data_IF_177103717859
#
_entry.id   IF_177103717859
#
_cell.length_a   1.000
_cell.length_b   1.000
_cell.length_c   1.000
_cell.angle_alpha   90.00
_cell.angle_beta   90.00
_cell.angle_gamma   90.00
#
_symmetry.space_group_name_H-M   'P 1'
#
loop_
_entity.id
_entity.type
_entity.pdbx_description
1 polymer ?
#
# COMPACT_ATOMS: atom_id res chain seq x y z
N UNK A 1 7.59 -0.38 -20.38
CA UNK A 1 8.71 0.43 -20.00
C UNK A 1 8.52 0.93 -18.55
N UNK A 2 9.72 1.17 -17.47
CA UNK A 2 9.58 1.71 -16.27
C UNK A 2 9.10 2.94 -16.55
N UNK A 3 8.10 3.51 -15.63
CA UNK A 3 7.82 4.70 -15.22
C UNK A 3 8.92 5.42 -14.07
N UNK A 4 8.80 6.80 -13.84
CA UNK A 4 9.73 7.37 -12.86
C UNK A 4 8.90 7.18 -11.83
N UNK A 5 9.82 6.62 -10.38
CA UNK A 5 9.05 7.27 -8.94
C UNK A 5 8.20 7.94 -8.79
N UNK A 6 8.32 9.01 -9.20
CA UNK A 6 7.48 10.02 -8.82
C UNK A 6 6.64 10.35 -9.25
N UNK A 7 6.30 9.72 -10.44
CA UNK A 7 4.77 9.35 -11.27
C UNK A 7 3.86 8.03 -10.60
N UNK A 8 4.61 7.55 -9.40
CA UNK A 8 4.08 6.13 -9.16
C UNK A 8 2.61 6.41 -8.29
N UNK A 9 2.25 7.98 -7.95
CA UNK A 9 1.07 8.08 -7.19
C UNK A 9 -0.24 8.32 -8.66
N UNK A 10 0.65 8.73 -9.56
CA UNK A 10 -0.36 9.11 -10.81
C UNK A 10 -0.65 7.77 -11.52
N UNK A 11 0.32 6.74 -11.87
CA UNK A 11 0.49 5.74 -11.95
C UNK A 11 -0.75 4.76 -11.58
N UNK A 12 -1.16 4.96 -10.44
CA UNK A 12 -1.90 4.07 -9.42
C UNK A 12 -3.40 4.53 -9.85
N UNK A 13 -3.34 5.91 -9.63
CA UNK A 13 -4.81 6.77 -9.67
C UNK A 13 -4.67 6.64 -11.39
N UNK A 14 -4.39 6.45 -11.96
CA UNK A 14 -4.26 6.03 -13.43
C UNK A 14 -5.33 4.38 -13.71
N UNK A 15 -4.88 3.58 -13.03
CA UNK A 15 -5.58 2.29 -12.83
C UNK A 15 -6.45 1.94 -12.28
N UNK A 16 -7.28 3.14 -11.23
CA UNK A 16 -8.15 2.99 -10.61
C UNK A 16 -9.12 3.78 -11.25
N UNK A 17 -8.48 5.18 -12.50
CA UNK A 17 -9.39 5.56 -13.72
C UNK A 17 -10.08 4.41 -14.66
N UNK A 18 -8.84 3.43 -15.11
CA UNK A 18 -9.11 2.40 -15.71
C UNK A 18 -10.04 1.46 -15.48
N UNK A 19 -10.35 1.59 -14.37
CA UNK A 19 -11.30 0.20 -13.71
C UNK A 19 -12.68 1.33 -13.28
N UNK A 20 -13.12 2.39 -13.77
CA UNK A 20 -13.94 3.20 -13.19
C UNK A 20 -14.05 3.55 -11.64
N UNK A 21 -13.21 3.44 -11.23
CA UNK A 21 -13.15 4.06 -9.48
C UNK A 21 -12.34 5.23 -9.36
N UNK A 22 -12.54 6.08 -8.05
CA UNK A 22 -12.45 7.38 -7.86
C UNK A 22 -11.76 6.55 -6.75
N UNK A 23 -9.78 7.00 -6.68
CA UNK A 23 -9.00 6.86 -6.10
C UNK A 23 -9.41 7.69 -4.58
N UNK A 24 -10.07 8.69 -4.61
CA UNK A 24 -10.56 9.65 -3.58
C UNK A 24 -12.08 9.27 -2.95
N UNK A 25 -12.54 8.23 -3.29
CA UNK A 25 -14.22 7.82 -3.64
C UNK A 25 -14.33 6.70 -3.68
N UNK A 26 -13.20 5.46 -2.99
CA UNK A 26 -13.19 4.30 -2.92
C UNK A 26 -14.21 3.83 -2.00
N UNK A 27 -15.25 2.99 -3.08
CA UNK A 27 -16.38 1.97 -2.05
C UNK A 27 -16.53 0.41 -2.18
N UNK A 28 -15.13 -0.01 -2.65
CA UNK A 28 -15.01 -1.54 -2.45
C UNK A 28 -14.00 -1.64 -2.30
N UNK A 29 -13.13 -2.22 -1.41
CA UNK A 29 -12.35 -2.77 -0.63
C UNK A 29 -11.75 -4.01 -2.23
N UNK A 30 -11.77 -4.89 -2.64
CA UNK A 30 -12.14 -5.66 -2.98
C UNK A 30 -11.44 -5.09 -5.11
N UNK A 31 -12.23 -4.47 -4.87
CA UNK A 31 -11.84 -3.53 -6.73
C UNK A 31 -10.55 -2.77 -6.28
N UNK A 32 -9.98 -2.06 -4.79
CA UNK A 32 -9.20 -1.63 -4.93
C UNK A 32 -8.20 -2.39 -4.91
N UNK A 33 -7.94 -3.30 -3.93
CA UNK A 33 -7.28 -4.87 -4.19
C UNK A 33 -6.59 -4.99 -4.89
N UNK A 34 -7.86 -5.44 -6.25
CA UNK A 34 -7.24 -6.08 -7.67
C UNK A 34 -6.55 -4.27 -8.38
N UNK A 35 -6.98 -3.20 -8.26
CA UNK A 35 -5.91 -2.43 -8.67
C UNK A 35 -4.71 -2.27 -8.25
N UNK A 36 -4.24 -2.65 -6.78
CA UNK A 36 -3.63 -2.02 -5.99
C UNK A 36 -2.53 -3.07 -6.98
N UNK A 37 -2.68 -4.64 -6.34
CA UNK A 37 -1.94 -6.03 -7.70
C UNK A 37 -1.90 -5.26 -8.71
N UNK A 38 -2.89 -4.96 -9.68
CA UNK A 38 -1.80 -4.21 -10.80
C UNK A 38 -1.24 -3.22 -11.16
N UNK A 39 -1.02 -2.04 -9.98
CA UNK A 39 -0.40 -1.25 -9.95
C UNK A 39 1.12 -1.62 -9.50
N UNK A 40 1.62 -2.43 -8.48
CA UNK A 40 2.36 -3.65 -8.20
C UNK A 40 2.73 -4.30 -8.94
N UNK A 41 2.70 -4.30 -10.24
CA UNK A 41 3.28 -5.20 -11.64
C UNK A 41 3.65 -4.06 -12.61
N UNK A 42 4.01 -2.97 -12.28
CA UNK A 42 4.38 -1.62 -12.87
C UNK A 42 5.75 -1.43 -12.51
N UNK A 43 6.38 -1.49 -13.57
CA UNK A 43 7.85 -1.27 -13.05
C UNK A 43 8.41 -0.09 -12.53
N UNK A 44 9.03 0.40 -11.94
CA UNK A 44 9.78 2.01 -11.17
C UNK A 44 11.40 2.05 -11.53
N UNK A 45 11.10 3.21 -12.18
CA UNK A 45 12.85 3.39 -12.47
C UNK A 45 13.06 4.83 -11.52
N UNK A 46 14.36 4.75 -10.89
CA UNK A 46 15.08 5.61 -9.92
C UNK A 46 15.22 4.81 -8.76
N UNK A 47 14.51 4.04 -8.85
CA UNK A 47 14.57 3.48 -7.17
C UNK A 47 16.09 1.90 -7.36
N UNK A 48 16.29 2.06 -5.98
CA UNK A 48 17.39 0.77 -5.60
C UNK A 48 17.33 -0.48 -6.57
N UNK A 49 18.43 -1.29 -6.28
CA UNK A 49 18.08 -2.41 -6.37
C UNK A 49 17.81 -3.40 -5.27
N UNK A 50 17.54 -4.81 -5.77
CA UNK A 50 16.78 -5.91 -4.35
C UNK A 50 17.45 -6.29 -3.32
N UNK A 51 18.63 -5.69 -3.62
CA UNK A 51 19.53 -5.74 -2.31
C UNK A 51 19.57 -4.69 -1.46
N UNK A 52 18.63 -3.66 -1.69
CA UNK A 52 18.50 -2.37 -0.87
C UNK A 52 16.85 -2.29 -0.55
N UNK A 53 16.09 -3.10 -0.34
CA UNK A 53 14.57 -3.38 -0.71
C UNK A 53 14.09 -2.19 -1.34
N UNK A 54 14.50 -1.85 -2.45
CA UNK A 54 14.25 -1.59 -3.47
C UNK A 54 13.02 -0.75 -3.85
N UNK A 55 12.25 -2.14 -4.02
CA UNK A 55 10.00 -2.10 -4.51
C UNK A 55 9.78 -3.07 -3.27
N UNK A 56 9.29 -2.44 -2.27
CA UNK A 56 8.26 -3.53 -1.23
C UNK A 56 6.65 -3.22 -1.46
N UNK A 57 6.48 -3.77 -0.43
CA UNK A 57 4.77 -3.35 -0.41
C UNK A 57 4.19 -4.16 0.61
N UNK A 58 3.22 -3.20 0.99
CA UNK A 58 2.52 -3.66 2.73
C UNK A 58 1.07 -3.35 2.94
N UNK A 59 0.72 -3.90 3.85
CA UNK A 59 -0.68 -3.97 4.11
C UNK A 59 -1.24 -4.05 5.68
N UNK A 60 -1.69 -2.50 5.91
CA UNK A 60 -1.62 -2.11 7.12
C UNK A 60 -3.13 -2.33 7.59
N UNK A 61 -3.55 -2.21 8.39
CA UNK A 61 -4.98 -1.65 9.54
C UNK A 61 -5.25 -1.49 11.18
N UNK A 62 -5.76 -0.43 11.34
CA UNK A 62 -5.57 -0.04 12.49
C UNK A 62 -6.47 1.54 12.94
N UNK A 63 -6.31 2.04 13.60
CA UNK A 63 -6.66 3.03 14.18
C UNK A 63 -5.31 4.48 14.58
N UNK A 64 -4.97 5.69 13.81
CA UNK A 64 -4.02 6.38 13.54
C UNK A 64 -4.50 7.70 14.30
N UNK A 65 -3.53 8.13 15.03
CA UNK A 65 -4.02 9.56 15.54
C UNK A 65 -3.94 10.92 14.41
N UNK A 66 -3.26 10.50 13.26
CA UNK A 66 -3.25 11.37 12.18
C UNK A 66 -4.73 11.28 11.11
N UNK A 67 -5.74 10.18 11.25
CA UNK A 67 -6.96 9.81 10.63
C UNK A 67 -7.85 10.14 11.79
N UNK A 68 -8.03 11.45 12.80
CA UNK A 68 -9.11 11.20 13.37
C UNK A 68 -9.23 9.97 14.30
N UNK A 69 -8.34 8.75 14.34
CA UNK A 69 -8.13 8.00 15.09
C UNK A 69 -9.71 6.86 14.66
N UNK A 70 -9.80 7.43 13.40
CA UNK A 70 -10.87 6.47 12.44
C UNK A 70 -10.16 4.90 12.20
N UNK A 71 -11.10 4.07 11.99
CA UNK A 71 -10.51 2.60 11.61
C UNK A 71 -10.40 2.60 10.25
N UNK A 72 -9.34 1.97 10.00
CA UNK A 72 -8.82 2.05 8.59
C UNK A 72 -8.18 0.63 8.12
N UNK A 73 -7.60 0.71 6.84
CA UNK A 73 -6.87 -0.47 6.23
C UNK A 73 -6.22 0.62 4.78
N UNK A 74 -5.28 0.10 5.07
CA UNK A 74 -4.49 0.40 3.62
C UNK A 74 -3.51 -0.51 2.85
N UNK A 75 -2.66 0.21 1.85
CA UNK A 75 -2.32 -0.39 0.93
C UNK A 75 -1.14 0.27 0.58
N UNK A 76 0.13 0.14 0.90
CA UNK A 76 1.41 0.77 0.69
C UNK A 76 2.32 0.03 -0.56
N UNK A 77 2.93 0.91 -1.44
CA UNK A 77 4.19 0.35 -1.98
C UNK A 77 5.23 1.33 -1.43
N UNK A 78 6.27 0.86 -0.85
CA UNK A 78 7.50 1.03 -0.99
C UNK A 78 8.45 1.45 -1.86
N UNK A 79 9.51 2.16 -1.97
CA UNK A 79 10.17 2.66 -2.85
C UNK A 79 11.62 3.03 -1.84
N UNK A 80 12.58 2.51 -2.49
CA UNK A 80 13.73 3.05 -1.84
C UNK A 80 14.58 4.03 -3.12
N UNK A 81 14.61 5.13 -2.89
CA UNK A 81 15.33 6.38 -3.99
C UNK A 81 16.23 6.66 -3.46
N UNK A 82 17.22 6.80 -4.63
CA UNK A 82 18.50 7.02 -4.67
C UNK A 82 18.16 8.52 -5.05
N UNK A 83 18.65 9.49 -4.61
CA UNK A 83 18.91 10.72 -4.72
C UNK A 83 20.23 10.84 -6.18
N UNK A 84 19.23 11.16 -7.23
CA UNK A 84 20.75 11.15 -8.57
C UNK A 84 21.72 12.50 -8.19
N UNK A 85 22.46 12.63 -7.23
CA UNK A 85 23.34 13.36 -7.20
C UNK A 85 24.45 13.28 -6.01
N UNK A 86 24.49 12.31 -5.17
CA UNK A 86 25.08 11.94 -4.01
C UNK A 86 25.60 10.82 -4.42
N UNK A 87 26.12 10.11 -5.16
CA UNK A 87 27.10 8.84 -5.54
C UNK A 87 28.46 8.92 -5.14
N UNK A 88 29.28 9.67 -4.64
CA UNK A 88 30.23 9.69 -3.95
C UNK A 88 30.23 9.07 -2.46
N UNK A 89 29.66 8.87 -2.03
CA UNK A 89 30.03 8.55 -0.47
C UNK A 89 28.68 6.81 -0.93
N UNK A 90 29.39 5.96 -0.46
CA UNK A 90 29.23 4.64 -0.42
C UNK A 90 28.44 4.25 0.87
N UNK A 91 28.14 5.17 1.94
CA UNK A 91 27.50 4.52 3.16
C UNK A 91 26.17 5.40 3.16
N UNK A 92 25.91 6.16 2.31
CA UNK A 92 24.30 6.76 2.11
C UNK A 92 23.14 5.96 2.20
N UNK A 93 22.02 5.84 3.07
CA UNK A 93 21.22 5.09 2.50
C UNK A 93 20.41 5.74 1.65
N UNK A 94 19.55 5.20 1.03
CA UNK A 94 18.20 5.39 0.31
C UNK A 94 17.11 6.28 1.24
N UNK A 95 16.55 6.96 0.40
CA UNK A 95 15.64 7.68 0.69
C UNK A 95 14.45 6.76 0.92
N UNK A 96 13.38 6.39 1.13
CA UNK A 96 12.37 5.75 1.20
C UNK A 96 11.04 6.59 1.19
N UNK A 97 10.45 5.84 0.21
CA UNK A 97 8.95 6.63 -0.23
C UNK A 97 7.82 5.79 -0.28
N UNK A 98 6.75 5.84 -0.11
CA UNK A 98 5.42 5.11 0.27
C UNK A 98 4.39 5.58 -0.97
N UNK A 99 4.33 5.11 -1.80
CA UNK A 99 2.40 5.03 -2.16
C UNK A 99 1.54 4.69 -1.56
N UNK A 100 0.87 5.49 -1.12
CA UNK A 100 -0.39 4.63 -0.23
C UNK A 100 -1.65 5.05 -1.09
N UNK A 101 -2.37 3.81 -0.41
CA UNK A 101 -3.65 4.32 -0.60
C UNK A 101 -4.86 3.85 1.14
N UNK A 102 -5.32 5.43 1.16
CA UNK A 102 -5.37 4.58 2.59
C UNK A 102 -6.93 4.76 2.37
N UNK A 103 -8.14 3.77 2.94
CA UNK A 103 -8.78 3.49 3.14
C UNK A 103 -9.77 3.77 4.94
N UNK A 104 -10.34 4.63 5.03
CA UNK A 104 -11.08 4.76 6.21
C UNK A 104 -12.38 4.84 6.47
N UNK A 105 -12.98 4.26 7.19
CA UNK A 105 -13.98 3.44 7.84
C UNK A 105 -15.05 4.23 9.07
N UNK A 106 -15.94 4.20 9.20
CA UNK A 106 -17.08 4.66 9.96
C UNK A 106 -16.97 3.04 11.08
N UNK A 107 -17.35 3.99 12.42
CA UNK A 107 -17.20 2.54 13.45
C UNK A 107 -18.29 1.55 13.19
N UNK A 108 -18.11 0.67 13.65
CA UNK A 108 -19.05 -0.20 13.73
C UNK A 108 -18.09 -1.70 14.69
N UNK A 109 -19.25 -2.15 15.36
CA UNK A 109 -18.95 -2.98 16.53
C UNK A 109 -18.49 -4.45 15.70
N UNK A 110 -17.97 -4.90 14.42
CA UNK A 110 -17.32 -5.71 13.93
C UNK A 110 -15.84 -5.53 13.67
N UNK A 111 -15.52 -3.89 14.49
CA UNK A 111 -14.28 -4.44 14.22
C UNK A 111 -13.82 -3.07 15.29
N UNK A 112 -14.71 -3.38 16.65
CA UNK A 112 -14.11 -2.32 17.51
C UNK A 112 -13.17 -2.57 17.93
N UNK A 113 -12.42 -4.09 18.23
CA UNK A 113 -11.07 -4.52 18.70
C UNK A 113 -10.15 -4.22 17.84
N UNK A 114 -10.42 -3.60 16.48
CA UNK A 114 -9.16 -3.27 15.85
C UNK A 114 -7.75 -3.54 15.70
N UNK A 115 -7.29 -2.16 17.33
CA UNK A 115 -6.13 -1.79 18.61
C UNK A 115 -5.94 -2.84 18.98
N UNK A 116 -6.72 -3.95 19.45
CA UNK A 116 -6.09 -5.11 20.15
C UNK A 116 -6.02 -6.82 19.77
N UNK A 117 -5.74 -6.23 18.03
CA UNK A 117 -5.06 -6.90 17.44
C UNK A 117 -3.81 -7.12 17.56
N UNK A 118 -2.69 -8.58 17.25
CA UNK A 118 -1.33 -8.16 17.34
C UNK A 118 -0.66 -7.60 16.61
N UNK A 119 0.19 -7.84 15.55
CA UNK A 119 0.56 -6.45 14.58
C UNK A 119 -0.38 -6.34 13.77
N UNK A 120 -0.71 -4.62 13.33
CA UNK A 120 -1.04 -4.45 12.39
C UNK A 120 -0.98 -3.70 11.16
N UNK A 121 -0.44 -4.80 10.42
CA UNK A 121 0.81 -5.00 9.05
C UNK A 121 1.04 -6.14 8.75
N UNK A 122 1.20 -6.56 7.56
CA UNK A 122 1.54 -7.80 7.37
C UNK A 122 3.33 -8.14 7.10
N UNK A 123 3.94 -6.90 7.49
CA UNK A 123 5.22 -7.07 7.30
C UNK A 123 5.63 -6.29 5.71
N UNK A 124 6.92 -5.45 5.40
CA UNK A 124 7.06 -5.61 4.22
C UNK A 124 7.51 -6.75 3.74
N UNK A 125 7.00 -6.93 2.09
CA UNK A 125 7.05 -8.56 1.32
C UNK A 125 7.84 -7.36 0.05
N UNK A 126 8.94 -8.53 -0.50
CA UNK A 126 9.96 -7.61 -1.24
C UNK A 126 10.29 -8.56 -2.28
N UNK A 127 9.01 -9.34 -2.92
CA UNK A 127 9.05 -10.43 -3.53
C UNK A 127 9.01 -9.66 -5.11
N UNK A 128 9.55 -10.36 -6.00
CA UNK A 128 9.54 -9.77 -7.49
C UNK A 128 8.44 -9.34 -8.37
N UNK A 129 8.49 -8.56 -8.96
CA UNK A 129 7.50 -8.33 -9.88
C UNK A 129 6.86 -9.76 -10.66
N UNK A 130 6.01 -9.82 -10.83
CA UNK A 130 5.13 -10.81 -11.71
C UNK A 130 4.70 -11.88 -10.62
N UNK A 131 5.05 -13.39 -11.01
CA UNK A 131 4.44 -14.23 -10.35
C UNK A 131 4.74 -14.63 -8.91
N UNK A 132 5.65 -14.32 -8.18
CA UNK A 132 6.41 -14.09 -6.94
C UNK A 132 5.23 -13.08 -6.32
N UNK A 133 5.29 -11.48 -6.50
CA UNK A 133 4.28 -10.79 -6.06
C UNK A 133 2.99 -11.39 -6.41
N UNK A 134 2.77 -11.37 -7.06
CA UNK A 134 1.43 -12.36 -7.26
C UNK A 134 1.28 -13.23 -6.07
N UNK A 135 1.78 -14.31 -5.76
CA UNK A 135 1.43 -15.30 -5.15
C UNK A 135 1.52 -14.28 -3.72
N UNK A 136 2.72 -14.10 -3.15
CA UNK A 136 2.35 -12.96 -2.19
C UNK A 136 1.12 -12.17 -1.54
N UNK A 137 0.44 -11.10 -2.88
CA UNK A 137 -0.48 -11.10 -2.47
C UNK A 137 -1.82 -11.77 -2.25
N UNK A 138 -1.76 -12.90 -2.96
CA UNK A 138 -2.32 -14.23 -2.46
C UNK A 138 -2.48 -14.84 -0.73
N UNK A 139 -1.07 -14.71 -0.32
CA UNK A 139 -1.25 -15.22 0.82
C UNK A 139 -1.37 -14.29 1.66
N UNK A 140 -1.41 -12.84 1.48
CA UNK A 140 -1.62 -11.79 2.20
C UNK A 140 -3.52 -11.70 2.32
N UNK A 141 -4.20 -11.21 1.20
CA UNK A 141 -5.58 -11.58 1.23
C UNK A 141 -6.23 -12.78 1.67
N UNK A 142 -5.45 -14.02 2.34
CA UNK A 142 -5.78 -14.85 2.43
C UNK A 142 -5.71 -15.07 4.21
N UNK A 143 -4.82 -14.30 4.62
CA UNK A 143 -4.34 -13.94 6.20
C UNK A 143 -5.63 -12.85 6.65
N UNK A 144 -5.38 -11.77 5.56
CA UNK A 144 -6.56 -10.89 5.95
C UNK A 144 -7.95 -11.79 6.05
N UNK A 145 -8.54 -12.54 5.28
CA UNK A 145 -9.22 -13.01 5.46
C UNK A 145 -9.85 -14.11 6.75
N UNK A 146 -8.65 -14.15 7.26
CA UNK A 146 -8.56 -15.07 8.54
C UNK A 146 -8.95 -14.63 9.72
N UNK A 147 -8.41 -13.19 9.54
CA UNK A 147 -8.85 -12.45 10.78
C UNK A 147 -10.53 -11.92 10.51
N UNK A 148 -11.04 -11.63 11.84
CA UNK A 148 -12.26 -11.77 11.77
C UNK A 148 -12.74 -9.90 11.22
N UNK A 149 -11.99 -9.03 11.86
CA UNK A 149 -11.66 -7.60 12.10
C UNK A 149 -11.27 -7.19 10.76
N UNK A 150 -10.36 -7.56 10.03
CA UNK A 150 -9.75 -6.93 9.03
C UNK A 150 -10.76 -8.07 7.21
N UNK A 151 -11.60 -8.97 8.18
CA UNK A 151 -12.49 -9.52 6.89
C UNK A 151 -13.62 -8.51 7.21
N UNK A 152 -13.88 -8.43 7.95
CA UNK A 152 -14.66 -7.04 8.10
C UNK A 152 -14.68 -6.08 7.53
N UNK A 153 -13.90 -5.52 8.01
CA UNK A 153 -13.37 -4.01 6.90
C UNK A 153 -13.51 -4.58 5.33
N UNK A 154 -12.70 -5.58 4.71
CA UNK A 154 -12.91 -5.97 3.67
C UNK A 154 -14.27 -6.16 2.81
N UNK A 155 -15.35 -6.23 3.71
CA UNK A 155 -16.50 -6.26 3.17
C UNK A 155 -17.21 -4.87 3.05
N UNK A 156 -16.83 -3.94 3.97
CA UNK A 156 -17.41 -2.80 4.33
C UNK A 156 -17.65 -1.82 3.61
N UNK A 157 -18.20 -0.87 3.22
CA UNK A 157 -18.03 0.58 1.89
C UNK A 157 -17.23 1.58 2.85
N UNK A 158 -15.44 1.66 2.67
CA UNK A 158 -15.27 3.05 3.14
C UNK A 158 -15.86 4.37 3.02
N UNK A 159 -15.61 5.14 4.39
CA UNK A 159 -16.06 6.42 4.39
C UNK A 159 -15.27 7.64 3.76
N UNK A 160 -14.15 7.03 3.39
CA UNK A 160 -13.22 8.41 2.96
C UNK A 160 -12.14 7.59 2.27
N UNK A 161 -11.57 7.68 1.20
CA UNK A 161 -10.16 7.16 0.53
C UNK A 161 -9.58 8.07 0.24
N UNK A 162 -8.08 8.25 0.25
CA UNK A 162 -6.77 9.12 -0.38
C UNK A 162 -5.90 8.56 -0.55
N UNK A 163 -4.99 8.88 -1.58
CA UNK A 163 -3.64 7.76 -2.19
C UNK A 163 -3.04 9.37 -2.41
N UNK A 164 -1.77 9.11 -1.59
CA UNK A 164 -0.43 9.91 -1.31
C UNK A 164 0.51 9.17 -2.01
N UNK A 165 1.70 10.23 -2.24
CA UNK A 165 2.93 9.51 -2.23
C UNK A 165 4.02 10.63 -0.95
N UNK A 166 4.43 9.67 0.10
CA UNK A 166 4.55 10.47 0.63
C UNK A 166 6.14 10.16 0.91
N UNK A 167 7.47 11.00 1.58
CA UNK A 167 8.80 10.53 2.11
C UNK A 167 8.11 9.67 3.38
N UNK A 168 8.69 8.60 3.59
CA UNK A 168 8.83 7.65 4.97
C UNK A 168 10.23 7.89 5.50
N UNK A 169 10.00 8.41 7.02
CA UNK A 169 11.23 8.71 7.90
C UNK A 169 11.77 7.00 8.56
#
# INVERSE_FOLDING_TARGET
MPIPWESSADAFAQVFRQRGIDPDAVRDVEAAWEAFGEFLQIEIAGIEGPENDGDGFIVSWGRWGWNDDQPALSFGRQLAVTEAGTRDDPHTQPEYWQVELLLTFAEDPAWADLDSLGPQDTGFDFDEIGAPRNAALGRIRRFLQSCPQPAALWRAEPARSGLTLERVD
#
